data_IF_522650387982
#
_entry.id   IF_522650387982
#
_cell.length_a   1.000
_cell.length_b   1.000
_cell.length_c   1.000
_cell.angle_alpha   90.00
_cell.angle_beta   90.00
_cell.angle_gamma   90.00
#
_symmetry.space_group_name_H-M   'P 1'
#
loop_
_entity.id
_entity.type
_entity.pdbx_description
1 polymer ?
#
# COMPACT_ATOMS: atom_id res chain seq x y z
N UNK A 1 18.12 4.99 13.35
CA UNK A 1 16.39 4.43 12.32
C UNK A 1 16.86 2.93 12.74
N UNK A 2 15.25 2.48 12.93
CA UNK A 2 15.46 0.68 12.46
C UNK A 2 16.35 0.53 11.16
N UNK A 3 16.96 -0.63 11.34
CA UNK A 3 17.40 -1.42 10.39
C UNK A 3 16.22 -2.17 9.65
N UNK A 4 16.33 -2.24 8.50
CA UNK A 4 14.81 -3.11 7.40
C UNK A 4 15.32 -3.13 6.21
N UNK A 5 15.07 -4.49 6.14
CA UNK A 5 15.94 -4.74 3.91
C UNK A 5 14.87 -4.08 3.18
N UNK A 6 13.60 -4.23 3.60
CA UNK A 6 12.58 -3.85 2.44
C UNK A 6 11.13 -2.61 3.49
N UNK A 7 10.83 -1.80 2.41
CA UNK A 7 10.21 -0.91 2.70
C UNK A 7 8.69 -1.22 1.94
N UNK A 8 7.38 -1.25 2.72
CA UNK A 8 6.40 -1.59 1.95
C UNK A 8 5.07 -0.53 2.35
N UNK A 9 4.61 0.01 1.43
CA UNK A 9 3.03 0.85 1.60
C UNK A 9 2.39 0.17 1.64
N UNK A 10 1.28 0.54 2.19
CA UNK A 10 0.12 0.35 2.33
C UNK A 10 -0.73 1.61 2.62
N UNK A 11 -1.50 1.51 1.21
CA UNK A 11 -2.49 2.87 1.28
C UNK A 11 -4.09 2.21 1.70
N UNK A 12 -5.03 2.82 2.53
CA UNK A 12 -6.16 1.99 2.93
C UNK A 12 -6.66 2.84 4.17
N UNK A 13 -7.66 2.87 4.35
CA UNK A 13 -8.23 3.03 5.96
C UNK A 13 -8.81 1.91 6.52
N UNK A 14 -8.33 0.68 6.38
CA UNK A 14 -8.73 -0.29 6.95
C UNK A 14 -7.35 -0.64 8.56
N UNK A 15 -7.46 0.19 9.47
CA UNK A 15 -6.43 -0.13 10.20
C UNK A 15 -6.30 -1.28 10.94
N UNK A 16 -7.06 -2.15 11.02
CA UNK A 16 -6.85 -3.85 11.66
C UNK A 16 -6.07 -4.29 10.30
N UNK A 17 -6.05 -4.36 9.14
CA UNK A 17 -5.04 -4.89 8.39
C UNK A 17 -3.82 -3.96 8.65
N UNK A 18 -4.03 -3.14 8.82
CA UNK A 18 -2.07 -2.29 8.76
C UNK A 18 -1.88 -2.57 9.75
N UNK A 19 -2.49 -3.14 11.39
CA UNK A 19 -1.79 -3.52 12.59
C UNK A 19 -1.10 -4.95 11.88
N UNK A 20 -2.16 -5.69 11.19
CA UNK A 20 -1.78 -7.24 10.98
C UNK A 20 -0.43 -6.81 10.08
N UNK A 21 -0.64 -6.38 9.45
CA UNK A 21 0.45 -5.96 8.42
C UNK A 21 1.89 -6.01 8.77
N UNK A 22 1.62 -5.04 9.66
CA UNK A 22 2.71 -4.40 10.42
C UNK A 22 3.61 -5.01 11.26
N UNK A 23 2.91 -5.65 12.05
CA UNK A 23 3.16 -7.27 12.87
C UNK A 23 3.68 -8.14 11.90
N UNK A 24 3.14 -8.54 10.78
CA UNK A 24 3.55 -10.16 10.21
C UNK A 24 4.90 -9.49 9.41
N UNK A 25 5.04 -8.13 8.94
CA UNK A 25 6.12 -7.47 8.07
C UNK A 25 7.48 -7.30 9.01
N UNK A 26 7.00 -6.88 9.76
CA UNK A 26 7.93 -6.38 10.81
C UNK A 26 9.21 -8.26 11.46
N UNK A 27 8.18 -9.31 11.34
CA UNK A 27 9.23 -10.70 11.55
C UNK A 27 9.98 -10.68 10.08
N UNK A 28 10.00 -10.33 8.98
CA UNK A 28 10.54 -10.34 8.07
C UNK A 28 11.57 -9.25 7.20
N UNK A 29 11.83 -8.64 8.55
CA UNK A 29 12.83 -7.66 8.15
C UNK A 29 12.27 -6.21 6.98
N UNK A 30 10.99 -6.91 7.33
CA UNK A 30 10.37 -5.53 6.64
C UNK A 30 9.64 -4.03 7.41
N UNK A 31 9.65 -3.11 6.60
CA UNK A 31 8.85 -2.11 7.44
C UNK A 31 7.80 -1.38 6.57
N UNK A 32 6.86 -1.10 7.36
CA UNK A 32 5.22 -0.52 6.87
C UNK A 32 5.05 0.69 7.10
N UNK A 33 4.86 1.60 6.04
CA UNK A 33 4.35 2.41 6.01
C UNK A 33 3.00 2.57 5.62
N UNK A 34 1.91 3.29 6.64
CA UNK A 34 0.85 3.47 6.16
C UNK A 34 0.01 5.19 6.19
N UNK A 35 -0.56 4.74 4.74
CA UNK A 35 -1.35 5.96 4.68
C UNK A 35 -2.99 6.02 4.11
N UNK A 36 -3.61 6.63 4.96
CA UNK A 36 -5.23 6.72 5.03
C UNK A 36 -5.81 7.54 4.16
N UNK A 37 -4.56 8.49 3.41
CA UNK A 37 -5.46 9.27 2.55
C UNK A 37 -4.78 9.46 1.16
N UNK A 38 -5.63 9.90 -0.24
CA UNK A 38 -5.47 9.40 -1.58
C UNK A 38 -4.05 10.85 -1.75
N UNK A 39 -4.35 11.80 -1.25
CA UNK A 39 -3.80 13.06 -1.52
C UNK A 39 -2.08 12.81 -0.76
N UNK A 40 -2.34 12.09 -0.22
CA UNK A 40 -0.84 12.20 0.97
C UNK A 40 -0.28 11.15 0.43
N UNK A 41 -0.89 9.82 -0.15
CA UNK A 41 -0.37 8.68 -1.07
C UNK A 41 0.64 8.99 -2.19
N UNK A 42 -0.39 9.67 -2.64
CA UNK A 42 0.06 10.32 -4.22
C UNK A 42 1.55 11.10 -3.88
N UNK A 43 1.83 12.50 -2.79
CA UNK A 43 2.86 12.77 -2.41
C UNK A 43 4.17 11.93 -2.49
N UNK A 44 3.47 10.58 -1.41
CA UNK A 44 4.75 9.40 -1.12
C UNK A 44 4.86 8.98 -1.97
N UNK A 45 4.53 8.70 -3.28
CA UNK A 45 4.58 8.06 -4.32
C UNK A 45 5.22 8.89 -5.61
N UNK A 46 5.26 10.04 -5.57
CA UNK A 46 5.67 11.33 -6.06
C UNK A 46 7.26 11.05 -5.73
N UNK A 47 7.50 11.20 -4.18
CA UNK A 47 9.01 11.26 -3.60
C UNK A 47 9.90 10.22 -4.15
N UNK A 48 10.96 10.45 -3.78
CA UNK A 48 11.68 9.67 -4.27
C UNK A 48 12.10 8.56 -3.19
N UNK A 49 11.49 8.21 -2.27
CA UNK A 49 11.21 7.05 -1.25
C UNK A 49 11.16 5.27 -1.93
N UNK A 50 12.47 4.90 -1.76
CA UNK A 50 12.20 3.46 -2.23
C UNK A 50 11.15 2.54 -1.43
N UNK A 51 9.92 2.23 -2.13
CA UNK A 51 9.12 1.25 -1.98
C UNK A 51 9.46 -0.01 -2.83
N UNK A 52 9.67 -1.34 -1.98
CA UNK A 52 9.85 -2.97 -2.40
C UNK A 52 8.46 -3.60 -2.98
N UNK A 53 7.48 -2.93 -2.66
CA UNK A 53 5.67 -2.98 -2.49
C UNK A 53 4.96 -2.42 -2.19
N UNK A 54 3.88 -2.14 -3.09
CA UNK A 54 2.88 -1.29 -2.72
C UNK A 54 1.59 -2.05 -2.32
N UNK A 55 0.53 -1.61 -1.73
CA UNK A 55 -0.37 -2.47 -1.10
C UNK A 55 -1.82 -1.04 -1.25
N UNK A 56 -2.67 -1.34 -2.42
CA UNK A 56 -3.15 -0.46 -2.56
C UNK A 56 -4.84 -0.90 -2.20
N UNK A 57 -5.41 -0.04 -1.10
CA UNK A 57 -7.13 -0.63 -0.47
C UNK A 57 -8.20 0.71 -1.51
N UNK A 58 -9.23 -0.05 -1.26
CA UNK A 58 -9.80 1.55 -1.55
C UNK A 58 -10.26 2.27 -0.14
N UNK A 59 -10.22 3.64 -1.14
CA UNK A 59 -10.40 4.67 0.07
C UNK A 59 -11.89 5.68 -0.59
N UNK A 60 -12.24 6.49 0.20
CA UNK A 60 -12.96 7.23 -0.05
C UNK A 60 -13.26 8.34 -1.32
N UNK A 61 -11.79 8.86 -1.25
CA UNK A 61 -11.90 9.69 -2.35
C UNK A 61 -10.61 9.36 -3.59
N UNK A 62 -10.26 7.62 -3.55
CA UNK A 62 -9.85 6.81 -4.85
C UNK A 62 -9.68 6.01 -4.55
N UNK A 63 -9.83 5.06 -5.69
CA UNK A 63 -9.91 3.82 -5.68
C UNK A 63 -8.41 3.19 -5.68
N UNK A 64 -8.06 1.48 -5.39
CA UNK A 64 -7.08 1.33 -5.38
C UNK A 64 -6.39 0.81 -6.73
N UNK A 65 -7.19 0.96 -7.87
CA UNK A 65 -6.84 0.77 -9.61
C UNK A 65 -6.40 1.89 -9.67
N UNK A 66 -6.96 3.34 -9.61
CA UNK A 66 -6.76 4.51 -9.85
C UNK A 66 -5.14 5.10 -9.15
N UNK A 67 -4.81 4.16 -7.91
CA UNK A 67 -3.56 4.92 -6.86
C UNK A 67 -2.53 4.38 -8.29
N UNK A 68 -2.70 2.68 -8.35
CA UNK A 68 -2.13 1.51 -8.91
C UNK A 68 -1.72 1.96 -10.95
N UNK A 69 -2.51 2.85 -11.66
CA UNK A 69 -2.57 3.63 -12.18
C UNK A 69 -1.52 5.09 -12.49
N UNK A 70 -1.63 5.67 -11.24
CA UNK A 70 -0.86 6.86 -11.18
C UNK A 70 0.80 6.26 -10.84
N UNK A 71 0.22 5.30 -10.26
CA UNK A 71 1.92 5.11 -9.95
C UNK A 71 2.83 4.17 -10.89
N UNK A 72 1.94 4.13 -11.89
CA UNK A 72 2.31 3.81 -13.20
C UNK A 72 3.14 4.46 -14.25
N UNK A 73 2.77 5.70 -14.22
CA UNK A 73 2.94 6.60 -14.37
C UNK A 73 4.06 7.06 -14.25
N UNK A 74 4.30 7.40 -13.10
CA UNK A 74 5.76 7.58 -12.69
C UNK A 74 7.14 6.87 -12.97
N UNK A 75 7.84 7.23 -12.92
CA UNK A 75 9.32 6.76 -14.29
C UNK A 75 10.08 5.82 -13.38
N UNK A 76 10.24 6.07 -11.92
CA UNK A 76 11.11 5.48 -10.52
C UNK A 76 10.03 4.20 -10.29
N UNK A 77 8.95 4.34 -10.60
CA UNK A 77 7.57 3.37 -9.90
C UNK A 77 7.28 2.36 -11.49
N UNK A 78 7.96 2.51 -12.56
CA UNK A 78 7.07 1.31 -13.39
C UNK A 78 7.19 -0.06 -12.92
N UNK A 79 8.56 -0.86 -12.24
CA UNK A 79 8.82 -1.89 -11.54
C UNK A 79 8.46 -1.87 -10.61
N UNK A 80 8.02 -1.29 -9.80
CA UNK A 80 7.14 -1.83 -8.06
C UNK A 80 6.48 -2.59 -8.60
N UNK A 81 6.45 -3.64 -7.78
CA UNK A 81 5.36 -4.92 -7.47
C UNK A 81 4.02 -3.89 -6.70
N UNK A 82 2.74 -4.11 -7.30
CA UNK A 82 1.51 -3.50 -6.92
C UNK A 82 0.33 -4.29 -6.51
N UNK A 83 0.08 -4.44 -5.31
CA UNK A 83 -1.12 -5.38 -4.63
C UNK A 83 -2.59 -4.38 -4.93
N UNK A 84 -3.69 -4.83 -5.42
CA UNK A 84 -4.75 -4.47 -4.91
C UNK A 84 -5.25 -5.78 -4.29
N UNK A 85 -5.74 -4.27 -2.65
CA UNK A 85 -6.40 -5.17 -1.71
C UNK A 85 -8.11 -5.12 -2.19
N UNK A 86 -8.45 -6.09 -1.80
CA UNK A 86 -10.16 -6.17 -2.36
C UNK A 86 -10.73 -6.68 -1.00
N UNK A 87 -12.20 -6.21 -0.58
CA UNK A 87 -12.78 -6.73 0.07
C UNK A 87 -13.42 -8.41 -0.34
N UNK A 88 -12.87 -9.45 -0.08
CA UNK A 88 -14.00 -10.65 0.02
C UNK A 88 -15.55 -10.64 -0.35
N UNK A 89 -15.81 -10.40 -1.20
CA UNK A 89 -17.37 -10.80 -1.73
C UNK A 89 -17.25 -11.91 -0.97
N UNK A 90 -18.47 -12.17 0.29
CA UNK A 90 -18.96 -13.26 0.96
C UNK A 90 -20.27 -13.58 0.31
N UNK A 91 -20.10 -13.87 -1.15
CA UNK A 91 -21.40 -14.40 -1.78
C UNK A 91 -22.12 -15.93 -1.19
N UNK A 92 -23.39 -15.31 -0.51
CA UNK A 92 -24.13 -16.52 -0.40
C UNK A 92 -23.94 -17.69 -0.12
N UNK A 93 -23.79 -17.95 1.58
CA UNK A 93 -23.84 -18.90 2.40
C UNK A 93 -25.33 -18.62 2.60
N UNK A 94 -26.06 -19.09 1.84
CA UNK A 94 -27.88 -19.06 2.54
C UNK A 94 -28.60 -20.29 1.90
#
# INVERSE_FOLDING_TARGET
MPIYRYKVLYVGTNHALAAWLKTALAARDCFLDYCPAAWLARSLLEHDIYYSLCLFDELPDATGAELAAFTRTLANRQSVPLILVKALIKDEAA
#
